data_IF_069690766050
#
_entry.id   IF_069690766050
#
_cell.length_a   1.000
_cell.length_b   1.000
_cell.length_c   1.000
_cell.angle_alpha   90.00
_cell.angle_beta   90.00
_cell.angle_gamma   90.00
#
_symmetry.space_group_name_H-M   'P 1'
#
loop_
_entity.id
_entity.type
_entity.pdbx_description
1 polymer ?
#
# COMPACT_ATOMS: atom_id res chain seq x y z
N UNK A 1 1.23 22.80 -14.33
CA UNK A 1 0.69 23.24 -15.99
C UNK A 1 -0.83 22.78 -15.79
N UNK A 2 -1.49 22.44 -15.34
CA UNK A 2 -3.34 21.84 -15.18
C UNK A 2 -3.68 23.27 -13.86
N UNK A 3 -2.86 23.67 -13.20
CA UNK A 3 -3.75 24.61 -11.98
C UNK A 3 -3.15 25.52 -12.02
N UNK A 4 -2.20 25.85 -12.76
CA UNK A 4 -0.91 27.13 -12.42
C UNK A 4 -0.88 27.64 -14.03
N UNK A 5 -1.04 29.64 -14.49
CA UNK A 5 -1.07 29.86 -15.87
C UNK A 5 0.67 29.47 -15.68
N UNK A 6 0.75 29.10 -17.53
CA UNK A 6 2.46 28.95 -17.83
C UNK A 6 3.12 30.60 -17.00
N UNK A 7 3.94 30.32 -16.82
CA UNK A 7 4.95 30.68 -16.22
C UNK A 7 4.67 31.61 -14.59
N UNK A 8 3.56 31.62 -14.33
CA UNK A 8 3.45 32.52 -12.67
C UNK A 8 3.88 32.00 -11.94
N UNK A 9 4.43 30.45 -11.78
CA UNK A 9 5.39 30.17 -10.51
C UNK A 9 6.53 29.01 -10.81
N UNK A 10 7.46 29.45 -10.77
CA UNK A 10 8.96 28.72 -10.34
C UNK A 10 8.89 27.71 -9.88
N UNK A 11 9.11 26.45 -10.09
CA UNK A 11 9.35 25.65 -9.38
C UNK A 11 10.43 24.49 -9.49
N UNK A 12 11.07 23.50 -8.55
CA UNK A 12 11.95 22.97 -9.10
C UNK A 12 11.46 21.46 -8.34
N UNK A 13 11.88 20.03 -8.52
CA UNK A 13 11.79 19.22 -8.08
C UNK A 13 13.33 18.54 -6.85
N UNK A 14 13.15 18.63 -5.86
CA UNK A 14 14.19 18.04 -5.03
C UNK A 14 13.99 16.28 -4.36
N UNK A 15 14.36 15.34 -5.62
CA UNK A 15 13.90 13.64 -5.60
C UNK A 15 14.84 13.75 -6.46
N UNK A 16 15.48 12.44 -6.22
CA UNK A 16 15.98 11.28 -7.42
C UNK A 16 17.81 12.19 -7.30
N UNK A 17 18.09 11.31 -8.24
CA UNK A 17 20.03 11.32 -8.33
C UNK A 17 20.09 12.91 -8.84
N UNK A 18 19.15 13.25 -9.43
CA UNK A 18 19.58 14.78 -10.11
C UNK A 18 18.99 16.07 -9.44
N UNK A 19 18.65 15.31 -8.20
CA UNK A 19 18.49 16.94 -6.76
C UNK A 19 19.30 17.59 -7.04
N UNK A 20 18.75 19.10 -7.10
CA UNK A 20 19.32 19.94 -6.34
C UNK A 20 20.78 20.30 -5.47
N UNK A 21 21.98 20.37 -5.28
CA UNK A 21 22.84 20.09 -4.23
C UNK A 21 23.20 21.45 -3.85
N UNK A 22 22.86 22.46 -4.81
CA UNK A 22 23.27 23.83 -4.27
C UNK A 22 22.33 24.42 -3.72
N UNK A 23 22.15 25.75 -2.63
CA UNK A 23 21.13 26.69 -2.15
C UNK A 23 20.67 27.16 -2.97
N UNK A 24 21.09 27.74 -3.90
CA UNK A 24 21.21 29.52 -4.64
C UNK A 24 19.86 28.52 -5.92
N UNK A 25 20.33 27.18 -6.23
CA UNK A 25 19.15 27.25 -7.41
C UNK A 25 17.88 26.90 -6.75
N UNK A 26 17.43 26.42 -5.23
CA UNK A 26 16.90 26.36 -4.35
C UNK A 26 15.82 27.62 -4.22
N UNK A 27 16.88 28.70 -4.19
CA UNK A 27 16.44 29.90 -3.86
C UNK A 27 16.00 30.76 -5.05
N UNK A 28 16.38 30.30 -6.21
CA UNK A 28 15.89 31.50 -7.36
C UNK A 28 14.79 30.66 -7.98
N UNK A 29 14.10 29.44 -7.34
CA UNK A 29 12.48 29.06 -7.67
C UNK A 29 11.21 29.69 -6.40
N UNK A 30 10.29 29.86 -6.20
CA UNK A 30 9.22 29.98 -5.57
C UNK A 30 8.75 28.65 -5.07
N UNK A 31 8.91 27.33 -5.62
CA UNK A 31 8.40 26.56 -4.89
C UNK A 31 9.23 25.42 -5.17
N UNK A 32 9.43 24.89 -4.01
CA UNK A 32 10.48 23.31 -3.93
C UNK A 32 9.68 21.84 -3.77
N UNK A 33 9.44 21.24 -4.58
CA UNK A 33 8.68 19.50 -4.28
C UNK A 33 9.67 18.97 -3.87
N UNK A 34 9.30 18.15 -3.12
CA UNK A 34 9.95 17.12 -2.19
C UNK A 34 9.20 15.62 -1.95
N UNK A 35 9.50 14.57 -1.75
CA UNK A 35 8.97 13.23 -0.71
C UNK A 35 9.44 13.32 0.70
N UNK A 36 8.45 12.21 1.33
CA UNK A 36 8.76 12.17 3.19
C UNK A 36 9.97 11.32 2.80
N UNK A 37 10.40 10.94 2.07
CA UNK A 37 11.30 9.97 1.75
C UNK A 37 12.52 10.71 1.92
N UNK A 38 13.00 11.23 0.67
CA UNK A 38 13.69 12.43 0.22
C UNK A 38 13.77 13.30 1.77
N UNK A 39 12.99 14.22 1.90
CA UNK A 39 12.89 14.30 3.10
C UNK A 39 13.87 14.05 4.58
N UNK A 40 13.34 12.70 4.61
CA UNK A 40 13.70 12.11 5.86
C UNK A 40 15.55 11.93 5.37
N UNK A 41 16.11 11.60 4.04
CA UNK A 41 17.41 11.21 3.53
C UNK A 41 18.18 12.56 3.66
N UNK A 42 17.65 13.45 3.67
CA UNK A 42 18.19 14.99 3.46
C UNK A 42 18.41 15.43 5.17
N UNK A 43 17.46 15.31 6.11
CA UNK A 43 17.52 15.43 7.36
C UNK A 43 18.75 14.87 7.92
N UNK A 44 19.30 12.97 7.62
CA UNK A 44 20.26 12.71 7.83
C UNK A 44 21.50 13.14 7.38
N UNK A 45 21.48 13.26 6.17
CA UNK A 45 22.62 13.75 5.63
C UNK A 45 23.06 15.46 5.44
N UNK A 46 23.33 16.04 3.90
CA UNK A 46 23.24 16.76 3.72
C UNK A 46 22.70 17.80 4.26
N UNK A 47 21.68 17.85 4.41
CA UNK A 47 20.66 19.03 5.69
C UNK A 47 20.54 20.16 4.48
N UNK A 48 20.50 20.19 3.07
CA UNK A 48 20.42 21.34 2.40
C UNK A 48 19.25 21.81 2.51
N UNK A 49 17.92 21.46 2.63
CA UNK A 49 16.23 22.48 2.90
C UNK A 49 16.63 22.64 4.41
N UNK A 50 17.69 22.48 5.66
CA UNK A 50 17.68 23.08 6.72
C UNK A 50 18.32 24.14 6.24
N UNK A 51 19.34 24.39 5.60
CA UNK A 51 20.24 25.71 5.87
C UNK A 51 19.44 27.30 5.04
N UNK A 52 17.98 27.25 4.90
CA UNK A 52 17.23 28.26 4.48
C UNK A 52 15.74 28.19 5.15
N UNK A 53 15.59 29.23 5.51
CA UNK A 53 14.30 29.59 5.90
C UNK A 53 13.00 29.76 5.24
N UNK A 54 12.07 28.92 4.99
CA UNK A 54 10.91 28.34 4.65
C UNK A 54 9.40 29.78 4.88
N UNK A 55 9.13 30.26 3.68
CA UNK A 55 7.90 31.05 3.95
C UNK A 55 6.68 29.70 4.30
N UNK A 56 6.90 29.11 3.81
CA UNK A 56 5.79 27.71 4.13
C UNK A 56 6.23 26.61 3.83
N UNK A 57 5.38 25.73 4.84
CA UNK A 57 5.94 24.43 4.30
C UNK A 57 4.11 23.89 4.72
N UNK A 58 3.91 22.81 3.67
CA UNK A 58 2.71 22.03 3.28
C UNK A 58 3.32 20.77 3.30
N UNK A 59 2.27 20.10 3.74
CA UNK A 59 2.17 18.59 4.32
C UNK A 59 1.52 17.97 3.41
N UNK A 60 1.13 17.52 2.22
CA UNK A 60 0.24 16.47 1.65
C UNK A 60 0.28 15.22 2.28
N UNK A 61 -0.93 14.40 2.19
CA UNK A 61 -1.32 13.57 2.72
C UNK A 61 -0.38 13.50 4.48
N UNK A 62 -0.68 14.14 4.94
CA UNK A 62 -0.06 14.51 6.51
C UNK A 62 -0.29 13.31 7.48
N UNK A 63 -1.14 12.42 7.25
CA UNK A 63 -1.45 11.22 8.24
C UNK A 63 0.25 10.28 7.70
N UNK A 64 0.99 10.57 7.27
CA UNK A 64 2.37 9.70 7.03
C UNK A 64 2.84 10.11 8.25
N UNK A 65 3.34 11.53 8.80
CA UNK A 65 3.57 11.96 10.05
C UNK A 65 3.11 11.61 11.61
N UNK A 66 2.07 10.91 11.48
CA UNK A 66 1.53 10.17 12.72
C UNK A 66 1.94 10.11 13.94
N UNK A 67 3.29 9.56 13.46
CA UNK A 67 4.13 9.02 14.50
C UNK A 67 5.31 9.72 14.83
N UNK A 68 5.37 10.75 15.90
CA UNK A 68 6.56 11.85 16.50
C UNK A 68 7.70 11.32 16.87
N UNK A 69 8.21 9.77 16.69
CA UNK A 69 9.40 8.79 16.70
C UNK A 69 9.91 8.73 15.43
N UNK A 70 9.40 8.92 14.37
CA UNK A 70 9.61 8.96 12.96
C UNK A 70 10.44 9.81 12.75
N UNK A 71 10.98 8.67 11.90
CA UNK A 71 12.24 9.79 10.71
C UNK A 71 11.75 10.87 10.14
N UNK A 72 10.76 10.42 9.48
CA UNK A 72 9.81 11.33 8.42
C UNK A 72 9.30 12.94 9.28
N UNK A 73 8.65 12.32 10.33
CA UNK A 73 7.95 13.43 11.49
C UNK A 73 9.47 14.31 11.97
N UNK A 74 10.70 13.89 12.48
CA UNK A 74 11.23 14.75 13.18
C UNK A 74 12.22 15.26 11.90
N UNK A 75 12.12 14.75 10.47
CA UNK A 75 12.78 15.62 9.29
C UNK A 75 11.84 16.92 8.93
N UNK A 76 10.63 16.50 9.02
CA UNK A 76 9.29 17.22 8.54
C UNK A 76 9.41 18.35 10.16
N UNK A 77 9.51 18.34 11.06
CA UNK A 77 9.29 19.03 12.11
C UNK A 77 10.36 20.03 12.37
N UNK A 78 11.74 19.37 11.82
CA UNK A 78 12.94 20.36 12.30
C UNK A 78 13.03 21.56 11.18
N UNK A 79 12.02 21.50 10.19
CA UNK A 79 12.24 22.58 8.92
C UNK A 79 12.19 23.98 9.53
N UNK A 80 12.67 25.17 9.27
CA UNK A 80 12.50 26.24 9.61
C UNK A 80 11.78 27.17 9.16
N UNK A 81 10.36 27.09 9.29
CA UNK A 81 9.07 27.95 9.02
C UNK A 81 8.34 28.10 9.94
N UNK A 82 7.71 29.68 9.94
CA UNK A 82 6.48 30.32 10.35
C UNK A 82 5.07 30.14 10.10
N UNK A 83 4.98 29.19 8.62
CA UNK A 83 4.01 28.90 8.15
C UNK A 83 3.90 27.33 7.87
N UNK A 84 2.70 26.33 8.34
CA UNK A 84 2.34 25.35 8.51
C UNK A 84 1.53 24.61 8.11
N UNK A 85 1.16 23.73 6.96
CA UNK A 85 -0.14 23.15 6.56
C UNK A 85 -0.19 21.81 6.51
N UNK A 86 -1.43 20.88 6.90
CA UNK A 86 -1.60 19.66 6.52
C UNK A 86 -2.62 19.84 6.03
N UNK A 87 -2.84 18.88 5.04
CA UNK A 87 -3.78 18.40 3.93
C UNK A 87 -3.56 16.88 4.08
N UNK A 88 -4.92 16.44 4.60
CA UNK A 88 -5.22 14.96 4.58
C UNK A 88 -7.02 15.02 4.64
N UNK A 89 -6.97 14.02 4.07
CA UNK A 89 -8.89 13.44 4.09
C UNK A 89 -8.92 12.88 5.13
N UNK A 90 -8.06 11.82 6.29
CA UNK A 90 -7.94 11.20 7.08
C UNK A 90 -7.14 11.87 7.85
N UNK A 91 -7.16 12.89 8.99
CA UNK A 91 -6.22 13.58 10.05
C UNK A 91 -6.47 11.87 11.28
N UNK A 92 -7.11 11.14 11.65
CA UNK A 92 -7.31 10.26 12.14
C UNK A 92 -7.52 8.63 11.46
N UNK A 93 -6.39 7.86 12.17
CA UNK A 93 -6.63 6.63 10.99
C UNK A 93 -6.77 5.72 12.42
N UNK A 94 -5.68 5.15 13.08
CA UNK A 94 -5.89 4.19 13.83
C UNK A 94 -5.86 4.70 15.21
N UNK A 95 -5.41 5.52 15.86
CA UNK A 95 -5.47 6.25 17.28
C UNK A 95 -5.69 7.76 17.41
N UNK A 96 -6.20 8.12 18.48
CA UNK A 96 -6.73 9.72 18.41
C UNK A 96 -5.38 9.92 18.65
N UNK A 97 -4.08 9.77 19.12
CA UNK A 97 -2.76 9.97 19.15
C UNK A 97 -2.44 10.95 17.79
N UNK A 98 -2.44 10.29 17.05
CA UNK A 98 -2.58 10.21 15.86
C UNK A 98 -2.46 12.09 15.53
N UNK A 99 -3.44 12.68 16.55
CA UNK A 99 -3.75 14.05 16.13
C UNK A 99 -2.48 15.15 17.35
N UNK A 100 -2.19 14.26 17.93
CA UNK A 100 -0.57 14.63 18.85
C UNK A 100 0.24 15.06 17.31
N UNK A 101 0.99 14.35 16.68
CA UNK A 101 1.53 14.38 15.94
C UNK A 101 1.36 15.74 15.00
N UNK A 102 0.02 15.52 14.17
CA UNK A 102 -0.28 16.88 13.93
C UNK A 102 0.25 18.08 14.38
N UNK A 103 -0.87 18.18 15.64
CA UNK A 103 -0.61 19.44 16.31
C UNK A 103 0.90 20.00 16.72
N UNK A 104 1.60 18.75 17.33
CA UNK A 104 3.08 19.07 16.95
C UNK A 104 3.64 20.06 16.03
N UNK A 105 3.59 19.48 14.94
CA UNK A 105 4.18 19.63 13.76
C UNK A 105 3.46 20.70 13.60
N UNK A 106 2.38 21.21 13.76
CA UNK A 106 1.72 22.34 13.17
C UNK A 106 1.86 23.75 14.60
N UNK A 107 2.32 23.38 15.62
CA UNK A 107 2.82 24.36 16.37
C UNK A 107 1.75 24.79 17.20
N UNK A 108 0.26 24.41 17.04
CA UNK A 108 -0.97 24.56 17.80
C UNK A 108 -0.95 24.92 19.01
N UNK A 109 -1.50 26.01 19.70
CA UNK A 109 -1.54 26.14 20.84
C UNK A 109 -3.04 25.73 21.84
N UNK A 110 -3.52 25.20 22.73
CA UNK A 110 -2.10 25.37 23.81
C UNK A 110 -1.47 23.97 23.86
N UNK A 111 -0.51 23.84 23.19
CA UNK A 111 0.30 22.64 23.60
C UNK A 111 1.96 22.77 23.89
N UNK A 112 2.53 22.34 24.77
CA UNK A 112 3.69 22.30 25.30
C UNK A 112 4.44 21.29 25.11
N UNK A 113 3.17 19.78 25.34
CA UNK A 113 3.62 18.37 25.22
C UNK A 113 2.80 17.66 25.17
N UNK A 114 3.01 16.31 24.96
CA UNK A 114 1.61 15.50 24.34
C UNK A 114 1.45 14.78 25.50
N UNK A 115 1.51 15.10 26.88
CA UNK A 115 1.19 15.01 28.12
C UNK A 115 0.08 15.52 28.35
N UNK A 116 0.44 17.21 28.10
CA UNK A 116 -1.17 18.43 28.56
C UNK A 116 -1.72 17.59 26.79
N UNK A 117 -2.05 17.49 26.17
CA UNK A 117 -3.26 16.75 24.97
C UNK A 117 -3.28 16.03 25.42
N UNK A 118 -2.98 14.55 26.06
CA UNK A 118 -3.42 13.35 26.25
C UNK A 118 -4.48 13.57 27.84
N UNK A 119 -3.79 14.65 28.40
CA UNK A 119 -4.84 14.72 29.74
C UNK A 119 -5.81 15.52 29.52
N UNK A 120 -5.91 16.72 28.60
CA UNK A 120 -6.71 17.90 28.60
C UNK A 120 -7.39 17.98 27.48
N UNK A 121 -7.21 17.13 26.29
CA UNK A 121 -8.23 16.88 25.03
C UNK A 121 -8.49 15.62 25.27
N UNK A 122 -7.59 14.19 25.46
CA UNK A 122 -8.15 13.04 25.28
C UNK A 122 -8.90 12.36 26.42
N UNK A 123 -8.04 12.49 27.13
CA UNK A 123 -8.66 12.11 29.06
C UNK A 123 -10.18 12.06 29.16
N UNK A 124 -10.72 13.19 28.51
CA UNK A 124 -12.06 13.47 28.75
C UNK A 124 -12.58 12.49 27.78
N UNK A 125 -12.47 11.81 26.65
CA UNK A 125 -13.24 11.14 25.78
C UNK A 125 -12.80 9.59 26.70
N UNK A 126 -12.14 9.12 27.71
CA UNK A 126 -11.52 8.10 28.17
C UNK A 126 -12.63 7.62 29.24
N UNK A 127 -13.23 9.01 29.75
CA UNK A 127 -13.51 8.99 30.86
C UNK A 127 -15.55 9.04 31.00
N UNK A 128 -15.63 9.19 30.17
CA UNK A 128 -16.81 9.44 29.62
C UNK A 128 -17.43 10.47 29.95
N UNK A 129 -19.30 10.55 30.32
CA UNK A 129 -20.10 11.63 30.60
C UNK A 129 -20.78 12.41 29.71
N UNK A 130 -21.53 13.75 30.44
CA UNK A 130 -21.73 14.74 29.44
C UNK A 130 -21.14 15.74 29.01
N UNK A 131 -20.77 15.66 27.95
CA UNK A 131 -19.84 16.52 27.16
C UNK A 131 -17.89 16.23 27.28
N UNK A 132 -18.59 14.82 27.07
CA UNK A 132 -16.89 14.06 27.33
C UNK A 132 -16.25 14.41 26.07
N UNK A 133 -16.57 14.65 24.84
CA UNK A 133 -16.08 15.17 23.27
C UNK A 133 -16.21 16.41 22.89
N UNK A 134 -16.50 17.65 23.85
CA UNK A 134 -16.75 18.56 23.71
C UNK A 134 -15.18 19.78 23.76
N UNK A 135 -13.67 18.77 24.48
CA UNK A 135 -12.61 19.75 24.68
C UNK A 135 -11.72 19.02 22.95
N UNK A 136 -12.07 17.92 22.66
CA UNK A 136 -11.50 17.62 21.15
C UNK A 136 -12.35 18.56 19.72
N UNK A 137 -13.71 18.71 20.57
CA UNK A 137 -14.51 19.39 19.06
C UNK A 137 -14.04 20.38 18.99
N UNK A 138 -14.33 21.48 20.09
CA UNK A 138 -13.52 22.96 20.08
C UNK A 138 -12.15 23.01 19.50
N UNK A 139 -11.03 22.01 19.90
CA UNK A 139 -10.22 22.17 19.17
C UNK A 139 -9.76 21.96 17.82
N UNK A 140 -10.75 20.88 17.19
CA UNK A 140 -11.00 20.99 15.87
C UNK A 140 -11.55 21.55 15.33
N UNK A 141 -12.70 22.45 15.29
CA UNK A 141 -13.24 23.32 14.73
C UNK A 141 -12.46 24.81 15.07
N UNK A 142 -11.47 24.87 16.17
CA UNK A 142 -10.54 26.04 15.63
C UNK A 142 -9.61 25.98 14.51
N UNK A 143 -8.91 24.52 14.85
CA UNK A 143 -7.76 24.20 13.96
C UNK A 143 -7.82 23.84 12.69
N UNK A 144 -9.52 22.79 11.93
CA UNK A 144 -9.13 21.84 11.54
C UNK A 144 -10.82 22.10 10.28
N UNK A 145 -10.36 22.33 9.28
CA UNK A 145 -11.32 22.94 8.47
C UNK A 145 -11.77 21.75 7.42
N UNK A 146 -12.73 20.91 7.58
CA UNK A 146 -12.87 19.45 7.34
C UNK A 146 -14.65 19.98 6.19
N UNK A 147 -15.21 20.00 5.22
CA UNK A 147 -16.25 19.42 4.26
C UNK A 147 -16.25 18.47 4.22
N UNK A 148 -17.52 18.15 4.18
CA UNK A 148 -17.88 16.91 3.41
C UNK A 148 -18.57 16.80 2.18
N UNK A 149 -18.45 15.78 1.72
CA UNK A 149 -19.07 15.59 0.28
C UNK A 149 -20.64 16.25 -0.15
N UNK A 150 -21.14 16.02 1.24
CA UNK A 150 -22.57 16.25 1.34
C UNK A 150 -23.04 18.07 1.33
N UNK A 151 -21.58 18.83 0.92
CA UNK A 151 -21.79 20.26 0.54
C UNK A 151 -21.21 20.32 -1.12
N UNK A 152 -21.37 18.99 -1.99
CA UNK A 152 -21.72 19.06 -3.28
C UNK A 152 -22.71 18.01 -3.37
N UNK A 153 -23.63 18.28 -4.70
CA UNK A 153 -24.75 17.92 -5.29
C UNK A 153 -23.54 16.62 -6.34
N UNK A 154 -23.05 15.24 -6.07
CA UNK A 154 -22.85 14.27 -6.35
C UNK A 154 -23.64 13.25 -6.13
N UNK A 155 -24.00 12.57 -7.17
CA UNK A 155 -24.94 11.45 -7.08
C UNK A 155 -24.33 10.09 -6.28
N UNK A 156 -25.12 9.72 -5.39
CA UNK A 156 -24.41 8.69 -4.41
C UNK A 156 -23.44 7.44 -5.09
N UNK A 157 -22.60 7.62 -4.48
CA UNK A 157 -21.84 6.14 -4.55
C UNK A 157 -22.47 4.74 -4.07
N UNK A 158 -22.72 3.53 -5.10
CA UNK A 158 -23.37 2.53 -4.33
C UNK A 158 -22.24 1.38 -4.52
N UNK A 159 -21.81 1.42 -2.72
CA UNK A 159 -21.13 0.33 -2.57
C UNK A 159 -22.55 -1.30 -2.43
N UNK A 160 -21.85 -2.14 -3.25
CA UNK A 160 -22.04 -3.25 -2.98
C UNK A 160 -21.32 -4.79 -2.80
N UNK A 161 -21.04 -5.18 -1.57
CA UNK A 161 -20.83 -6.80 -0.73
C UNK A 161 -21.05 -7.42 -1.83
N UNK A 162 -19.80 -8.49 -2.76
CA UNK A 162 -20.42 -9.47 -3.06
C UNK A 162 -19.87 -10.75 -2.32
N UNK A 163 -20.63 -11.45 -1.53
CA UNK A 163 -20.43 -12.56 -0.88
C UNK A 163 -20.22 -13.67 -2.13
N UNK A 164 -18.92 -14.12 -2.09
CA UNK A 164 -18.47 -15.51 -2.77
C UNK A 164 -18.45 -16.90 -2.02
N UNK A 165 -18.70 -18.24 -2.77
CA UNK A 165 -18.98 -19.25 -2.63
C UNK A 165 -17.48 -20.08 -2.88
N UNK A 166 -16.91 -20.44 -1.93
CA UNK A 166 -15.52 -21.03 -2.53
C UNK A 166 -15.58 -21.97 -3.32
N UNK A 167 -15.19 -22.51 -4.70
CA UNK A 167 -14.95 -23.58 -4.94
C UNK A 167 -14.85 -24.94 -4.40
N UNK A 168 -15.62 -26.20 -4.35
CA UNK A 168 -15.81 -27.52 -3.57
C UNK A 168 -14.05 -27.73 -3.08
N UNK A 169 -13.25 -27.38 -4.14
CA UNK A 169 -11.62 -27.61 -3.64
C UNK A 169 -11.08 -26.75 -3.33
N UNK A 170 -11.49 -25.35 -3.27
CA UNK A 170 -10.59 -24.06 -2.60
C UNK A 170 -11.21 -24.49 -0.77
N UNK A 171 -12.61 -24.56 -0.69
CA UNK A 171 -13.06 -24.56 0.65
C UNK A 171 -12.13 -26.00 1.22
N UNK A 172 -12.36 -26.89 0.69
CA UNK A 172 -11.48 -28.28 0.92
C UNK A 172 -9.95 -27.66 1.60
N UNK A 173 -9.39 -26.83 0.87
CA UNK A 173 -8.10 -26.97 1.49
C UNK A 173 -7.79 -25.48 2.36
N UNK A 174 -9.16 -24.82 2.57
CA UNK A 174 -9.34 -23.85 3.82
C UNK A 174 -9.54 -24.39 4.74
N UNK A 175 -10.06 -25.25 4.74
CA UNK A 175 -10.71 -26.26 6.05
C UNK A 175 -9.42 -27.08 6.60
N UNK A 176 -8.87 -27.64 5.84
CA UNK A 176 -7.15 -27.82 6.41
C UNK A 176 -6.69 -26.83 6.62
N UNK A 177 -6.31 -25.65 6.32
CA UNK A 177 -5.50 -25.04 6.73
C UNK A 177 -5.91 -24.72 8.32
N UNK A 178 -7.17 -24.09 7.98
CA UNK A 178 -8.04 -23.96 9.24
C UNK A 178 -7.82 -24.46 10.60
N UNK A 179 -8.38 -25.62 10.18
CA UNK A 179 -7.57 -26.84 11.28
C UNK A 179 -6.36 -27.02 12.05
N UNK A 180 -5.02 -26.95 10.93
CA UNK A 180 -3.80 -26.75 11.13
C UNK A 180 -3.86 -25.70 12.26
N UNK A 181 -4.12 -24.50 11.91
CA UNK A 181 -4.07 -23.18 12.46
C UNK A 181 -4.77 -22.89 13.80
N UNK A 182 -5.74 -23.52 14.20
CA UNK A 182 -6.43 -23.91 15.17
C UNK A 182 -5.60 -24.77 15.91
N UNK A 183 -5.33 -26.08 15.77
CA UNK A 183 -4.44 -26.77 16.31
C UNK A 183 -3.09 -26.13 17.15
N UNK A 184 -2.69 -25.84 16.12
CA UNK A 184 -1.49 -24.28 16.95
C UNK A 184 -1.66 -23.89 17.29
N UNK A 185 -3.01 -22.97 17.18
CA UNK A 185 -3.25 -22.14 18.52
C UNK A 185 -3.60 -23.02 19.67
N UNK A 186 -4.10 -23.66 19.46
CA UNK A 186 -4.93 -24.22 20.78
C UNK A 186 -3.52 -24.83 21.78
N UNK A 187 -2.46 -25.13 20.84
CA UNK A 187 -1.58 -25.86 21.77
C UNK A 187 -0.42 -24.65 22.03
N UNK A 188 -0.54 -23.43 21.51
CA UNK A 188 0.32 -22.13 22.03
C UNK A 188 -0.47 -21.22 23.24
N UNK A 189 -1.72 -21.65 23.47
CA UNK A 189 -2.64 -21.19 24.51
C UNK A 189 -2.42 -21.89 25.32
N UNK A 190 -2.38 -23.27 25.31
CA UNK A 190 -1.54 -24.27 27.04
C UNK A 190 -0.90 -24.47 26.66
N UNK A 191 0.52 -23.74 26.35
CA UNK A 191 1.88 -23.43 26.76
C UNK A 191 2.29 -22.50 27.53
N UNK A 192 1.39 -21.95 28.14
CA UNK A 192 1.57 -20.33 29.21
C UNK A 192 2.55 -19.28 28.49
N UNK A 193 3.39 -19.81 27.46
CA UNK A 193 3.83 -18.62 26.45
C UNK A 193 3.11 -17.72 26.51
N UNK A 194 3.49 -16.32 26.29
CA UNK A 194 2.64 -15.21 26.10
C UNK A 194 2.57 -15.43 24.39
N UNK A 195 1.55 -15.36 23.94
CA UNK A 195 1.02 -16.25 22.86
C UNK A 195 1.36 -14.52 21.51
N UNK A 196 2.84 -15.44 20.76
CA UNK A 196 3.40 -14.11 20.11
C UNK A 196 2.50 -13.90 18.84
N UNK A 197 1.38 -12.98 18.88
CA UNK A 197 0.59 -12.24 17.91
C UNK A 197 1.23 -12.69 16.54
N UNK A 198 2.40 -12.61 16.69
CA UNK A 198 3.00 -13.05 14.90
C UNK A 198 2.63 -14.02 14.02
N UNK A 199 2.64 -15.50 15.52
CA UNK A 199 2.14 -16.59 14.89
C UNK A 199 0.25 -16.25 14.23
N UNK A 200 -0.60 -15.61 15.14
CA UNK A 200 -2.20 -15.55 14.51
C UNK A 200 -1.85 -15.25 13.48
N UNK A 201 -1.28 -13.91 13.06
CA UNK A 201 -1.11 -12.70 11.93
C UNK A 201 -0.63 -13.73 10.79
N UNK A 202 0.28 -14.38 11.19
CA UNK A 202 1.36 -15.27 10.09
C UNK A 202 -0.41 -16.53 9.04
N UNK A 203 -1.13 -17.13 10.50
CA UNK A 203 -2.04 -18.03 9.96
C UNK A 203 -3.14 -17.06 9.57
N UNK A 204 -3.84 -16.14 9.24
CA UNK A 204 -4.54 -15.41 8.80
C UNK A 204 -4.07 -14.93 7.88
N UNK A 205 -2.81 -14.22 7.22
CA UNK A 205 -2.28 -13.98 6.44
C UNK A 205 -2.31 -15.23 5.23
N UNK A 206 -1.72 -16.42 5.74
CA UNK A 206 -2.19 -17.22 4.86
C UNK A 206 -3.69 -17.99 4.32
N UNK A 207 -4.85 -17.68 5.07
CA UNK A 207 -5.83 -18.30 4.80
C UNK A 207 -6.15 -17.11 4.03
N UNK A 208 -6.00 -15.78 4.00
CA UNK A 208 -6.24 -14.52 3.35
C UNK A 208 -6.11 -14.71 1.92
N UNK A 209 -4.57 -15.62 1.74
CA UNK A 209 -3.51 -15.81 0.47
C UNK A 209 -4.27 -17.04 -0.35
N UNK A 210 -5.31 -17.83 0.00
CA UNK A 210 -5.40 -18.84 0.02
C UNK A 210 -7.02 -18.39 -0.83
N UNK A 211 -7.72 -17.56 -0.13
CA UNK A 211 -9.17 -16.96 -0.89
C UNK A 211 -8.18 -15.93 -1.81
N UNK A 212 -7.62 -15.49 -2.07
CA UNK A 212 -7.42 -14.43 -3.12
C UNK A 212 -6.69 -15.44 -4.48
N UNK A 213 -5.80 -16.11 -3.99
CA UNK A 213 -4.91 -17.11 -4.94
C UNK A 213 -5.53 -18.64 -5.55
N UNK A 214 -6.83 -19.00 -4.77
CA UNK A 214 -7.20 -20.36 -4.55
C UNK A 214 -6.38 -21.56 -5.36
N UNK A 215 -6.60 -22.64 -5.78
CA UNK A 215 -5.73 -23.53 -5.49
C UNK A 215 -4.72 -23.51 -6.96
N UNK A 216 -4.31 -22.52 -7.45
CA UNK A 216 -3.31 -22.74 -8.46
C UNK A 216 -1.87 -22.42 -8.15
N UNK A 217 -1.18 -22.14 -6.76
CA UNK A 217 -0.26 -22.15 -5.79
C UNK A 217 -0.01 -23.40 -5.64
N UNK A 218 -0.82 -24.56 -6.27
CA UNK A 218 -0.07 -26.20 -5.75
C UNK A 218 0.61 -26.66 -7.04
N UNK A 219 1.04 -26.04 -8.24
CA UNK A 219 1.74 -26.03 -8.94
C UNK A 219 3.58 -26.17 -8.63
N UNK A 220 3.82 -26.33 -6.83
CA UNK A 220 4.77 -26.65 -6.28
C UNK A 220 4.39 -27.87 -5.13
N UNK A 221 3.66 -28.75 -5.39
CA UNK A 221 2.88 -29.64 -4.02
C UNK A 221 3.31 -30.98 -4.99
N UNK A 222 4.84 -31.37 -5.22
CA UNK A 222 5.10 -32.22 -5.46
C UNK A 222 5.96 -32.53 -4.32
N UNK A 223 5.59 -33.58 -3.25
CA UNK A 223 5.79 -34.33 -2.04
C UNK A 223 6.70 -35.21 -2.55
N UNK A 224 7.89 -34.49 -2.72
CA UNK A 224 9.14 -35.75 -2.50
C UNK A 224 10.39 -35.36 -2.29
N UNK A 225 11.35 -35.28 -0.96
CA UNK A 225 12.71 -35.45 -0.86
C UNK A 225 13.00 -34.60 -1.41
N UNK A 226 13.88 -33.72 -0.28
CA UNK A 226 15.39 -33.21 -0.41
C UNK A 226 15.96 -32.73 1.19
N UNK A 227 16.74 -33.30 1.58
CA UNK A 227 17.26 -33.41 2.73
C UNK A 227 17.75 -31.76 3.34
N UNK A 228 18.74 -31.65 4.28
CA UNK A 228 19.18 -30.58 4.91
C UNK A 228 20.02 -30.23 4.45
N UNK A 229 20.09 -29.16 3.51
CA UNK A 229 21.35 -28.10 3.23
C UNK A 229 20.48 -26.42 3.60
N UNK A 230 21.07 -25.85 4.43
CA UNK A 230 20.35 -24.58 5.21
C UNK A 230 21.05 -24.01 4.06
N UNK A 231 20.41 -22.83 3.47
CA UNK A 231 20.61 -21.62 2.52
C UNK A 231 19.86 -20.26 2.54
N UNK A 232 20.72 -19.26 3.60
CA UNK A 232 19.76 -18.19 3.76
C UNK A 232 19.23 -17.41 2.84
N UNK A 233 17.35 -17.22 3.13
CA UNK A 233 16.98 -16.73 1.93
C UNK A 233 16.20 -15.58 2.68
N UNK A 234 16.40 -14.30 2.25
CA UNK A 234 16.28 -12.80 3.13
C UNK A 234 15.06 -12.37 1.75
N UNK A 235 14.46 -12.18 2.62
CA UNK A 235 13.28 -10.02 2.43
C UNK A 235 14.57 -9.45 2.06
N UNK A 236 14.78 -8.48 0.87
CA UNK A 236 15.15 -7.70 0.09
C UNK A 236 14.57 -6.28 0.71
N UNK A 237 13.50 -5.88 1.59
CA UNK A 237 12.69 -5.01 2.25
C UNK A 237 12.53 -4.78 3.95
N UNK A 238 12.88 -6.20 3.93
CA UNK A 238 12.53 -6.46 5.75
C UNK A 238 13.69 -7.18 6.41
N UNK A 239 14.23 -5.87 6.71
CA UNK A 239 15.96 -6.00 7.34
C UNK A 239 15.76 -6.91 8.79
N UNK A 240 14.99 -7.58 9.35
CA UNK A 240 14.99 -8.59 10.26
C UNK A 240 15.24 -10.05 9.79
N UNK A 241 15.80 -10.48 10.08
CA UNK A 241 16.54 -12.11 10.46
C UNK A 241 16.45 -12.63 11.51
N UNK A 242 15.10 -13.18 12.29
CA UNK A 242 15.46 -13.99 13.54
C UNK A 242 15.15 -15.60 12.55
N UNK A 243 16.24 -16.33 13.22
CA UNK A 243 16.44 -17.30 12.64
C UNK A 243 15.28 -18.29 12.76
N UNK A 244 14.53 -18.10 14.37
CA UNK A 244 13.22 -18.74 14.53
C UNK A 244 12.21 -18.54 13.59
N UNK A 245 12.04 -17.45 12.73
CA UNK A 245 10.89 -17.10 11.27
C UNK A 245 11.38 -17.66 10.24
N UNK A 246 11.70 -18.54 10.35
CA UNK A 246 11.90 -19.61 8.50
C UNK A 246 11.46 -20.71 9.38
N UNK A 247 10.50 -20.70 9.24
CA UNK A 247 9.30 -21.61 9.21
C UNK A 247 9.29 -21.97 7.81
N UNK A 248 10.23 -23.14 7.00
CA UNK A 248 10.56 -23.59 6.01
C UNK A 248 9.11 -24.45 5.76
N UNK A 249 7.86 -23.92 5.17
CA UNK A 249 6.41 -24.56 5.00
C UNK A 249 6.88 -25.25 3.49
N UNK A 250 6.40 -26.65 3.74
CA UNK A 250 6.51 -27.35 2.17
C UNK A 250 5.98 -26.73 1.08
N UNK A 251 7.54 -26.23 0.15
CA UNK A 251 6.73 -25.80 -1.04
C UNK A 251 6.88 -24.03 -0.85
N UNK A 252 6.82 -23.57 0.18
CA UNK A 252 5.98 -22.20 0.20
C UNK A 252 6.99 -20.99 0.76
N UNK A 253 7.95 -20.85 0.14
CA UNK A 253 9.16 -19.23 0.48
C UNK A 253 8.20 -18.59 0.70
N UNK A 254 8.28 -17.72 1.56
CA UNK A 254 7.12 -16.52 1.84
C UNK A 254 8.14 -15.83 2.73
N UNK A 255 8.00 -14.30 2.74
CA UNK A 255 8.60 -13.34 3.85
C UNK A 255 7.28 -13.54 5.36
N UNK A 256 7.76 -13.60 6.45
CA UNK A 256 6.77 -14.29 7.13
C UNK A 256 6.37 -12.57 7.72
N UNK A 257 7.40 -11.37 7.16
CA UNK A 257 6.74 -10.24 7.77
C UNK A 257 5.99 -9.65 6.62
N UNK A 258 5.91 -9.32 5.65
CA UNK A 258 5.50 -8.79 4.87
C UNK A 258 5.30 -9.94 3.98
N UNK A 259 4.45 -10.91 3.69
CA UNK A 259 4.10 -12.28 2.97
C UNK A 259 4.02 -11.99 1.34
N UNK A 260 5.47 -11.42 0.99
CA UNK A 260 6.10 -11.78 -0.21
C UNK A 260 6.79 -13.29 -0.63
N UNK A 261 6.97 -13.40 -1.62
CA UNK A 261 7.71 -14.91 -2.02
C UNK A 261 8.85 -14.54 -2.22
N UNK A 262 9.65 -15.51 -1.65
CA UNK A 262 11.36 -15.28 -1.31
C UNK A 262 11.68 -16.40 -2.24
N UNK A 263 12.75 -15.73 -3.07
CA UNK A 263 13.04 -16.27 -4.63
C UNK A 263 14.22 -17.38 -3.87
N UNK A 264 14.57 -18.91 -4.22
CA UNK A 264 15.17 -19.69 -4.09
C UNK A 264 16.50 -18.96 -5.42
N UNK A 265 17.17 -18.33 -5.78
CA UNK A 265 18.29 -18.46 -6.61
C UNK A 265 18.90 -19.75 -7.15
N UNK A 266 18.06 -20.49 -8.49
CA UNK A 266 18.84 -21.75 -8.74
C UNK A 266 20.55 -21.88 -9.45
N UNK A 267 21.59 -22.30 -8.59
CA UNK A 267 22.72 -22.44 -9.32
C UNK A 267 22.51 -23.50 -10.86
N UNK A 268 23.24 -22.91 -11.86
CA UNK A 268 23.61 -23.80 -13.29
C UNK A 268 24.80 -24.92 -12.70
N UNK A 269 24.21 -26.07 -13.20
CA UNK A 269 25.75 -26.75 -13.21
C UNK A 269 26.63 -26.33 -14.86
N UNK A 270 27.73 -26.49 -14.25
CA UNK A 270 28.66 -25.83 -15.25
C UNK A 270 29.23 -26.54 -16.33
N UNK A 271 29.54 -25.84 -17.59
CA UNK A 271 31.03 -25.85 -18.48
C UNK A 271 30.25 -26.70 -19.79
N UNK A 272 30.15 -26.49 -21.05
CA UNK A 272 30.95 -26.58 -21.93
C UNK A 272 30.66 -25.62 -23.27
N UNK A 273 31.71 -25.27 -24.09
CA UNK A 273 32.04 -23.79 -24.83
C UNK A 273 30.94 -23.84 -26.10
N UNK A 274 30.26 -22.96 -26.40
CA UNK A 274 30.02 -22.49 -27.78
C UNK A 274 28.94 -21.21 -27.85
N UNK A 275 28.99 -20.76 -28.98
CA UNK A 275 29.01 -19.21 -29.10
C UNK A 275 27.19 -19.50 -30.00
N UNK A 276 26.51 -18.45 -29.14
CA UNK A 276 25.92 -17.97 -30.20
C UNK A 276 24.76 -17.02 -29.48
N UNK A 277 24.15 -16.15 -29.69
CA UNK A 277 23.18 -15.03 -29.07
C UNK A 277 22.05 -15.51 -28.80
N UNK A 278 21.09 -14.96 -27.68
CA UNK A 278 19.75 -15.05 -27.01
C UNK A 278 19.44 -13.88 -26.07
N UNK A 279 18.35 -13.67 -25.92
CA UNK A 279 17.46 -12.59 -25.20
C UNK A 279 17.88 -12.52 -23.57
N UNK A 280 18.01 -11.55 -23.53
CA UNK A 280 17.83 -11.14 -21.62
C UNK A 280 16.83 -12.10 -21.10
N UNK A 281 17.14 -12.98 -20.38
CA UNK A 281 16.00 -13.89 -18.98
C UNK A 281 15.77 -12.94 -18.26
N UNK A 282 14.52 -12.18 -17.82
CA UNK A 282 14.62 -11.18 -17.10
C UNK A 282 14.11 -11.68 -15.69
N UNK A 283 14.63 -11.94 -14.47
CA UNK A 283 14.23 -12.24 -13.43
C UNK A 283 13.09 -12.02 -12.88
N UNK A 284 12.19 -13.25 -12.14
CA UNK A 284 10.76 -13.36 -12.08
C UNK A 284 9.96 -12.45 -11.41
N UNK A 285 8.92 -12.25 -12.08
CA UNK A 285 7.93 -11.42 -11.79
C UNK A 285 6.71 -12.15 -9.85
N UNK A 286 7.17 -10.99 -9.48
CA UNK A 286 6.78 -10.71 -7.53
C UNK A 286 5.64 -10.21 -7.56
N UNK A 287 4.24 -9.61 -8.74
CA UNK A 287 3.06 -9.60 -8.07
C UNK A 287 1.72 -10.84 -8.68
N UNK A 288 1.89 -11.72 -7.99
CA UNK A 288 1.51 -13.25 -8.17
C UNK A 288 -0.06 -12.70 -8.41
N UNK A 289 -1.41 -11.94 -7.46
CA UNK A 289 -2.18 -11.31 -7.87
C UNK A 289 -2.64 -10.71 -8.90
N UNK A 290 -2.08 -9.50 -9.16
CA UNK A 290 -1.69 -8.31 -10.05
C UNK A 290 -1.63 -9.13 -11.70
N UNK A 291 -0.63 -10.20 -11.25
CA UNK A 291 -0.54 -11.14 -12.79
C UNK A 291 -1.50 -12.10 -13.09
N UNK A 292 -1.47 -12.42 -12.08
CA UNK A 292 -2.74 -13.44 -12.02
C UNK A 292 -4.61 -12.80 -12.64
N UNK A 293 -4.77 -11.42 -11.99
CA UNK A 293 -6.15 -10.87 -12.38
C UNK A 293 -5.71 -10.23 -14.33
N UNK A 294 -4.15 -9.56 -14.30
CA UNK A 294 -4.08 -9.60 -15.53
C UNK A 294 -4.39 -10.56 -16.67
N UNK A 295 -3.79 -11.99 -16.35
CA UNK A 295 -3.62 -13.28 -17.01
C UNK A 295 -5.14 -13.36 -17.27
N UNK A 296 -6.40 -13.23 -16.88
CA UNK A 296 -7.82 -13.98 -16.32
C UNK A 296 -8.29 -12.82 -17.05
N UNK A 297 -7.98 -11.32 -17.57
CA UNK A 297 -8.86 -10.55 -18.04
C UNK A 297 -8.06 -10.55 -19.84
N UNK A 298 -7.26 -11.42 -19.85
CA UNK A 298 -6.52 -11.26 -21.56
C UNK A 298 -7.23 -12.65 -21.69
N UNK A 299 -7.24 -14.01 -21.18
CA UNK A 299 -7.54 -15.13 -21.28
C UNK A 299 -8.71 -14.65 -21.17
N UNK A 300 -9.79 -15.06 -22.71
CA UNK A 300 -11.13 -15.24 -22.90
C UNK A 300 -12.02 -16.72 -22.09
N UNK A 301 -12.95 -16.35 -21.05
CA UNK A 301 -13.81 -17.50 -21.00
C UNK A 301 -14.56 -18.36 -22.16
N UNK A 302 -13.57 -18.63 -23.04
CA UNK A 302 -14.39 -20.22 -23.59
C UNK A 302 -14.78 -21.54 -22.29
N UNK A 303 -16.16 -21.69 -22.67
CA UNK A 303 -16.30 -22.32 -21.49
C UNK A 303 -15.78 -23.74 -21.11
N UNK A 304 -14.50 -24.23 -21.23
CA UNK A 304 -13.99 -25.32 -21.49
C UNK A 304 -13.06 -26.12 -20.79
N UNK A 305 -12.61 -25.20 -19.62
CA UNK A 305 -11.35 -25.19 -18.42
C UNK A 305 -11.48 -24.89 -17.49
N UNK A 306 -12.82 -25.21 -16.45
CA UNK A 306 -13.02 -25.53 -15.36
C UNK A 306 -11.92 -25.94 -14.37
N UNK A 307 -10.49 -25.03 -13.99
CA UNK A 307 -10.00 -25.09 -12.93
C UNK A 307 -8.47 -24.20 -12.81
N UNK A 308 -8.34 -23.20 -13.49
CA UNK A 308 -6.92 -22.65 -13.28
C UNK A 308 -7.13 -21.39 -12.01
N UNK A 309 -8.39 -20.48 -11.93
CA UNK A 309 -8.07 -19.33 -11.42
C UNK A 309 -8.87 -19.32 -9.81
N UNK A 310 -8.85 -18.53 -8.88
CA UNK A 310 -9.32 -18.42 -7.69
C UNK A 310 -10.89 -18.21 -8.07
N UNK A 311 -11.83 -18.56 -7.16
CA UNK A 311 -13.02 -18.35 -7.16
C UNK A 311 -13.70 -16.31 -7.29
N UNK A 312 -12.80 -16.24 -6.91
CA UNK A 312 -12.68 -14.51 -6.19
C UNK A 312 -12.18 -13.80 -7.40
N UNK A 313 -10.71 -14.08 -8.54
CA UNK A 313 -10.85 -13.13 -9.27
C UNK A 313 -11.24 -13.73 -10.84
N UNK A 314 -12.06 -14.85 -10.76
CA UNK A 314 -13.16 -15.40 -11.89
C UNK A 314 -14.00 -14.48 -11.90
N UNK A 315 -15.32 -14.00 -10.33
CA UNK A 315 -15.91 -13.15 -10.16
C UNK A 315 -15.69 -11.40 -10.36
N UNK A 316 -14.78 -10.87 -10.22
CA UNK A 316 -13.95 -9.96 -10.78
C UNK A 316 -13.93 -9.55 -12.34
N UNK A 317 -13.19 -10.95 -13.10
CA UNK A 317 -13.67 -10.25 -14.46
C UNK A 317 -14.93 -10.78 -15.04
N UNK A 318 -15.61 -11.66 -14.22
CA UNK A 318 -17.03 -12.07 -14.92
C UNK A 318 -17.78 -10.40 -14.24
N UNK A 319 -17.33 -10.01 -13.60
CA UNK A 319 -18.25 -8.75 -13.11
C UNK A 319 -17.52 -7.45 -14.13
N UNK A 320 -16.04 -7.14 -14.31
CA UNK A 320 -16.22 -6.58 -15.52
C UNK A 320 -16.45 -6.60 -16.46
N UNK A 321 -16.48 -7.48 -17.55
CA UNK A 321 -17.55 -8.11 -18.85
C UNK A 321 -18.72 -7.67 -18.36
N UNK A 322 -19.28 -7.80 -17.31
CA UNK A 322 -20.42 -7.79 -17.32
C UNK A 322 -21.29 -6.18 -16.93
N UNK A 323 -20.06 -5.39 -16.43
CA UNK A 323 -20.33 -3.56 -16.04
C UNK A 323 -20.17 -2.66 -17.13
N UNK A 324 -19.87 -3.32 -18.47
CA UNK A 324 -19.61 -1.98 -19.13
C UNK A 324 -20.18 -2.37 -20.74
N UNK A 325 -21.12 -1.29 -21.42
CA UNK A 325 -21.04 -1.22 -23.14
C UNK A 325 -19.56 -1.55 -23.71
N UNK A 326 -18.90 -0.90 -23.24
CA UNK A 326 -17.55 -0.90 -23.89
C UNK A 326 -16.68 -2.42 -23.43
N UNK A 327 -16.76 -3.15 -22.75
CA UNK A 327 -15.98 -4.30 -22.23
C UNK A 327 -17.08 -5.12 -22.15
N UNK A 328 -17.95 -4.85 -23.00
CA UNK A 328 -18.64 -6.01 -23.25
C UNK A 328 -18.75 -6.03 -25.14
N UNK A 329 -18.04 -5.47 -25.56
CA UNK A 329 -18.13 -5.24 -27.11
C UNK A 329 -16.84 -5.61 -27.80
N UNK A 330 -15.87 -6.04 -26.69
CA UNK A 330 -14.31 -6.04 -26.87
C UNK A 330 -14.22 -7.56 -26.83
N UNK A 331 -13.60 -8.10 -27.66
CA UNK A 331 -13.25 -9.32 -27.61
C UNK A 331 -12.00 -9.56 -26.14
N UNK A 332 -11.04 -9.04 -26.32
CA UNK A 332 -9.94 -8.53 -25.23
C UNK A 332 -10.04 -7.72 -24.86
N UNK A 333 -10.15 -7.62 -23.61
CA UNK A 333 -10.07 -6.21 -22.36
C UNK A 333 -8.33 -5.76 -22.17
N UNK A 334 -8.41 -4.83 -22.98
CA UNK A 334 -6.93 -4.11 -22.48
C UNK A 334 -7.06 -3.57 -21.13
N UNK A 335 -5.69 -3.32 -20.27
CA UNK A 335 -5.78 -2.77 -19.47
C UNK A 335 -4.35 -2.39 -19.04
N UNK A 336 -4.37 -1.48 -18.10
CA UNK A 336 -3.03 -1.30 -17.64
C UNK A 336 -2.60 -1.54 -16.11
N UNK A 337 -1.28 -1.59 -16.04
CA UNK A 337 -1.20 -2.45 -14.49
C UNK A 337 -0.07 -1.27 -13.94
N UNK A 338 0.20 -0.72 -12.70
CA UNK A 338 0.70 -0.10 -11.88
C UNK A 338 0.78 -0.43 -10.22
N UNK A 339 2.39 -0.81 -10.45
CA UNK A 339 2.66 -1.58 -9.08
C UNK A 339 3.67 -0.31 -8.56
N UNK A 340 4.63 -0.60 -7.38
CA UNK A 340 5.72 -0.12 -6.62
C UNK A 340 6.55 0.15 -7.45
N UNK A 341 6.75 -0.94 -8.28
CA UNK A 341 8.24 -1.28 -9.49
C UNK A 341 8.39 0.22 -10.11
N UNK A 342 6.70 -0.03 -11.05
CA UNK A 342 6.69 1.21 -12.13
C UNK A 342 7.03 2.76 -11.56
N UNK A 343 8.45 3.15 -12.72
CA UNK A 343 8.98 4.49 -12.53
C UNK A 343 8.05 5.40 -12.61
N UNK A 344 8.46 6.70 -11.90
CA UNK A 344 7.50 7.45 -12.03
C UNK A 344 7.24 8.00 -13.79
N UNK A 345 7.92 7.72 -14.32
CA UNK A 345 7.55 8.10 -15.82
C UNK A 345 7.03 7.71 -16.82
N UNK A 346 6.95 5.82 -16.58
CA UNK A 346 6.01 5.01 -17.01
C UNK A 346 4.78 4.75 -15.97
N UNK A 347 4.73 5.20 -14.80
CA UNK A 347 3.65 5.46 -14.14
C UNK A 347 2.60 6.78 -14.44
N UNK A 348 3.63 7.41 -15.10
CA UNK A 348 2.48 8.86 -15.60
C UNK A 348 2.24 8.51 -17.29
N UNK A 349 2.42 7.56 -18.00
CA UNK A 349 2.21 6.97 -19.30
C UNK A 349 1.29 6.27 -19.49
N UNK A 350 1.32 5.14 -18.44
CA UNK A 350 -0.30 4.07 -18.31
C UNK A 350 -0.66 5.29 -17.66
N UNK A 351 -1.47 6.28 -16.92
CA UNK A 351 -2.52 6.71 -16.25
C UNK A 351 -2.92 7.80 -17.24
N UNK A 352 -1.92 8.33 -18.61
CA UNK A 352 -2.29 8.85 -19.66
C UNK A 352 -2.95 7.80 -20.61
N UNK A 353 -2.84 6.81 -20.97
CA UNK A 353 -2.88 5.82 -21.67
C UNK A 353 -4.03 5.40 -20.89
N UNK A 354 -4.70 5.29 -19.80
CA UNK A 354 -6.17 5.07 -19.11
C UNK A 354 -7.27 6.30 -19.47
N UNK A 355 -6.42 7.18 -19.47
CA UNK A 355 -7.46 8.35 -19.85
C UNK A 355 -7.83 8.79 -20.83
N UNK A 356 -6.76 8.35 -21.83
CA UNK A 356 -7.29 8.90 -23.43
C UNK A 356 -7.68 7.62 -24.08
N UNK A 357 -6.88 6.71 -23.68
CA UNK A 357 -7.66 5.46 -24.88
C UNK A 357 -8.83 4.86 -24.57
N UNK A 358 -10.06 4.96 -25.55
CA UNK A 358 -11.04 4.29 -24.57
C UNK A 358 -11.02 2.76 -24.74
N UNK A 359 -10.14 2.10 -25.72
CA UNK A 359 -10.02 1.25 -25.08
C UNK A 359 -9.43 0.65 -24.21
N UNK A 360 -8.61 0.90 -23.49
CA UNK A 360 -7.74 0.62 -22.24
C UNK A 360 -9.23 0.87 -21.03
N UNK A 361 -10.10 -0.33 -21.03
CA UNK A 361 -11.11 -0.12 -19.69
C UNK A 361 -10.71 -0.29 -18.26
N UNK A 362 -9.49 -1.23 -17.90
CA UNK A 362 -9.06 -1.30 -16.41
C UNK A 362 -8.14 -1.24 -16.13
N UNK A 363 -7.86 -0.55 -15.23
CA UNK A 363 -6.33 0.03 -14.51
C UNK A 363 -6.70 -0.68 -13.34
N UNK A 364 -5.10 -1.64 -13.18
CA UNK A 364 -4.99 -3.44 -12.03
C UNK A 364 -3.74 -1.90 -11.69
N UNK A 365 -4.39 -1.94 -9.95
CA UNK A 365 -3.33 -0.95 -9.22
C UNK A 365 -3.53 -2.13 -7.65
N UNK A 366 -2.24 -1.92 -7.01
CA UNK A 366 -2.03 -2.10 -5.46
C UNK A 366 -2.79 -1.12 -4.64
N UNK A 367 -3.61 -0.93 -3.67
CA UNK A 367 -4.21 -0.39 -3.03
C UNK A 367 -2.94 0.58 -2.31
N UNK A 368 -2.26 0.60 -1.96
CA UNK A 368 -1.16 1.36 -1.91
C UNK A 368 -0.76 2.18 -2.90
N UNK A 369 -0.17 1.58 -3.87
CA UNK A 369 -0.18 3.03 -5.04
C UNK A 369 -1.10 3.72 -5.84
N UNK A 370 -2.52 3.17 -5.54
CA UNK A 370 -3.68 3.94 -5.68
C UNK A 370 -4.29 4.78 -4.58
N UNK A 371 -3.96 4.45 -3.45
CA UNK A 371 -4.41 5.38 -2.50
C UNK A 371 -3.45 6.66 -2.68
N UNK A 372 -2.95 6.95 -3.02
CA UNK A 372 -2.29 8.55 -2.75
C UNK A 372 -2.16 9.04 -3.86
N UNK A 373 -2.44 10.55 -4.31
CA UNK A 373 -1.84 10.96 -5.37
C UNK A 373 -2.29 11.22 -6.61
N UNK A 374 -3.59 10.16 -7.29
CA UNK A 374 -4.09 9.95 -8.11
C UNK A 374 -5.04 10.60 -8.44
N UNK A 375 -5.34 11.20 -9.49
CA UNK A 375 -6.46 11.45 -10.09
C UNK A 375 -6.89 10.78 -11.20
N UNK A 376 -8.23 10.17 -10.73
CA UNK A 376 -8.83 9.10 -11.38
C UNK A 376 -10.01 9.48 -12.23
N UNK A 377 -10.37 10.51 -12.27
CA UNK A 377 -11.72 11.22 -12.38
C UNK A 377 -12.61 10.52 -13.56
N UNK A 378 -11.59 9.46 -14.52
CA UNK A 378 -12.00 8.85 -15.88
C UNK A 378 -12.94 7.57 -15.24
N UNK A 379 -12.19 7.36 -14.33
CA UNK A 379 -13.13 5.41 -13.63
C UNK A 379 -14.33 5.65 -12.46
N UNK A 380 -15.48 5.29 -13.16
CA UNK A 380 -16.63 4.88 -12.33
C UNK A 380 -17.03 3.92 -12.23
N UNK A 381 -16.08 2.43 -11.40
CA UNK A 381 -16.19 1.74 -10.87
C UNK A 381 -14.84 1.14 -10.31
N UNK A 382 -15.03 0.44 -9.19
CA UNK A 382 -13.95 0.46 -8.54
C UNK A 382 -14.05 -1.06 -7.78
N UNK A 383 -13.10 -1.90 -8.14
CA UNK A 383 -13.47 -3.35 -7.16
C UNK A 383 -11.94 -3.80 -6.88
N UNK A 384 -12.65 -3.66 -5.04
CA UNK A 384 -11.17 -4.09 -4.29
C UNK A 384 -11.31 -5.25 -4.00
N UNK A 385 -10.24 -5.86 -4.74
CA UNK A 385 -10.51 -7.21 -4.52
C UNK A 385 -9.83 -7.99 -2.88
N UNK A 386 -8.87 -6.93 -2.58
CA UNK A 386 -8.23 -7.52 -0.84
C UNK A 386 -8.27 -6.56 0.24
N UNK A 387 -9.55 -6.63 0.89
CA UNK A 387 -9.65 -5.53 2.00
C UNK A 387 -8.94 -6.01 3.13
N UNK A 388 -8.52 -4.28 3.26
CA UNK A 388 -7.05 -3.98 4.41
C UNK A 388 -7.75 -3.98 5.98
N UNK A 389 -6.91 -4.04 6.60
CA UNK A 389 -7.14 -4.23 7.92
C UNK A 389 -7.81 -2.67 8.90
N UNK A 390 -7.49 -1.39 8.25
CA UNK A 390 -7.96 -0.36 8.37
C UNK A 390 -8.81 -0.08 6.91
N UNK A 391 -10.44 0.12 7.60
CA UNK A 391 -11.09 0.58 5.93
C UNK A 391 -11.12 2.18 6.06
N UNK A 392 -10.33 2.81 6.91
CA UNK A 392 -9.88 4.27 6.04
C UNK A 392 -8.60 4.59 4.82
N UNK A 393 -7.69 3.32 4.45
CA UNK A 393 -7.18 2.81 3.26
C UNK A 393 -8.62 3.01 2.17
N UNK A 394 -9.00 2.17 2.25
CA UNK A 394 -9.79 1.98 1.18
C UNK A 394 -11.29 2.94 0.97
N UNK A 395 -11.59 3.80 2.44
CA UNK A 395 -12.44 4.98 1.94
C UNK A 395 -11.61 5.96 1.59
#
# INVERSE_FOLDING_TARGET
DRHISPEALSFIRFHGCDKPRDIEALRAVELVLTTYATLAADHAGQRILYRMEWYRVVLDEAHWIRNSSSRQFRAASCLHTKRRWCLTGTPIQNKLEDLISLAQFLQLPPVPTKASFQKNILGPLSQGGLNFARPLRAYLEAYCLRRSEKCLTLPPSRQEDVTLQLSTRERHLYDLLLDETRRQIDSLVSEKDTVKCNKLFTAMMKMRMLCNSGTFSSAGLSVSSLGPQHREVGCERCSGMDEDSVMLMNGWLLCPDCGRPLCISSPLPGSVDGERGGEGDSCGDSNTIMNQAARIISTHTDSSSPSEFSTKLSAVVQNVHHSGPEAKRQANVLYCQIDGRVSHAERSARLRMFKEDPRVVVLLMSIGTGAVGLNLTVANRVHIVEPQWNPSVEE
#
